data_IF_781099905970
#
_entry.id   IF_781099905970
#
_cell.length_a   1.000
_cell.length_b   1.000
_cell.length_c   1.000
_cell.angle_alpha   90.00
_cell.angle_beta   90.00
_cell.angle_gamma   90.00
#
_symmetry.space_group_name_H-M   'P 1'
#
loop_
_entity.id
_entity.type
_entity.pdbx_description
1 polymer ?
#
# COMPACT_ATOMS: atom_id res chain seq x y z
N UNK A 1 6.91 -10.01 3.68
CA UNK A 1 6.92 -8.17 3.70
C UNK A 1 5.74 -7.69 2.86
N UNK A 2 5.83 -8.25 0.99
CA UNK A 2 4.55 -7.53 0.50
C UNK A 2 3.15 -7.95 0.71
N UNK A 3 3.01 -9.33 1.34
CA UNK A 3 1.12 -9.41 1.51
C UNK A 3 0.85 -8.92 3.17
N UNK A 4 1.78 -8.44 3.61
CA UNK A 4 1.59 -7.52 4.85
C UNK A 4 0.96 -6.24 4.39
N UNK A 5 1.85 -5.69 3.10
CA UNK A 5 1.44 -4.19 2.53
C UNK A 5 0.16 -4.56 2.26
N UNK A 6 -0.18 -5.83 1.37
CA UNK A 6 -1.11 -5.71 0.85
C UNK A 6 -2.24 -5.98 1.91
N UNK A 7 -1.94 -6.71 2.58
CA UNK A 7 -2.97 -6.61 3.95
C UNK A 7 -3.62 -5.59 4.59
N UNK A 8 -2.77 -4.43 4.76
CA UNK A 8 -3.19 -3.33 5.11
C UNK A 8 -3.51 -2.26 4.07
N UNK A 9 -3.70 -2.52 2.75
CA UNK A 9 -4.12 -1.53 1.71
C UNK A 9 -5.98 -2.08 1.91
N UNK A 10 -6.13 -3.90 2.20
CA UNK A 10 -7.04 -4.06 2.32
C UNK A 10 -8.35 -3.98 3.53
N UNK A 11 -7.75 -3.41 4.55
CA UNK A 11 -8.42 -3.24 5.65
C UNK A 11 -9.10 -2.48 5.38
N UNK A 12 -9.86 -1.54 4.89
CA UNK A 12 -10.80 -0.90 4.88
C UNK A 12 -11.50 -0.96 3.24
N UNK A 13 -11.27 -1.60 2.66
CA UNK A 13 -11.70 -2.39 1.09
C UNK A 13 -12.81 -3.06 1.12
N UNK A 14 -13.66 -1.71 0.41
CA UNK A 14 -15.19 -2.45 -0.14
C UNK A 14 -15.36 -3.89 -0.70
N UNK A 15 -16.19 -4.24 0.15
CA UNK A 15 -16.68 -5.73 -0.46
C UNK A 15 -16.97 -5.79 -2.10
N UNK A 16 -16.32 -6.55 -2.34
CA UNK A 16 -16.54 -6.93 -3.97
C UNK A 16 -14.81 -7.15 -4.66
N UNK A 17 -15.25 -8.14 -5.69
CA UNK A 17 -14.16 -8.56 -6.67
C UNK A 17 -13.35 -7.38 -6.96
N UNK A 18 -13.72 -6.52 -7.92
CA UNK A 18 -13.53 -5.46 -8.09
C UNK A 18 -12.53 -4.72 -7.21
N UNK A 19 -12.93 -3.82 -6.04
CA UNK A 19 -12.05 -3.70 -4.89
C UNK A 19 -10.94 -4.68 -4.47
N UNK A 20 -10.67 -5.64 -4.72
CA UNK A 20 -9.72 -6.55 -4.18
C UNK A 20 -8.97 -6.13 -5.90
N UNK A 21 -9.00 -6.53 -6.44
CA UNK A 21 -8.23 -6.07 -7.94
C UNK A 21 -7.65 -4.57 -7.98
N UNK A 22 -8.63 -3.80 -7.83
CA UNK A 22 -8.09 -2.59 -7.87
C UNK A 22 -6.88 -2.11 -6.52
N UNK A 23 -7.38 -2.33 -5.50
CA UNK A 23 -6.28 -2.59 -3.91
C UNK A 23 -5.14 -3.40 -4.63
N UNK A 24 -4.69 -4.52 -5.72
CA UNK A 24 -3.67 -4.80 -5.33
C UNK A 24 -3.21 -4.25 -6.63
N UNK A 25 -3.63 -3.40 -7.65
CA UNK A 25 -3.10 -2.59 -8.54
C UNK A 25 -2.48 -1.35 -7.58
N UNK A 26 -3.52 -1.05 -6.84
CA UNK A 26 -2.37 0.32 -6.40
C UNK A 26 -1.22 -0.37 -5.21
N UNK A 27 -1.62 -1.61 -4.76
CA UNK A 27 -0.55 -1.91 -3.89
C UNK A 27 0.65 -1.59 -4.83
N UNK A 28 0.50 -2.53 -5.88
CA UNK A 28 1.79 -3.12 -6.77
C UNK A 28 2.26 -1.54 -7.14
N UNK A 29 1.66 -0.54 -7.87
CA UNK A 29 2.07 0.43 -7.81
C UNK A 29 2.82 1.64 -6.78
N UNK A 30 2.03 1.61 -5.62
CA UNK A 30 3.16 1.91 -4.60
C UNK A 30 4.29 1.52 -4.37
N UNK A 31 4.38 -0.06 -3.99
CA UNK A 31 5.52 -1.10 -3.59
C UNK A 31 6.59 -0.80 -5.17
N UNK A 32 6.38 -0.29 -5.95
CA UNK A 32 7.30 -0.10 -7.24
C UNK A 32 7.71 1.10 -7.18
N UNK A 33 7.00 2.24 -6.78
CA UNK A 33 7.21 3.74 -7.42
C UNK A 33 8.07 4.14 -6.19
N UNK A 34 8.01 3.36 -4.79
CA UNK A 34 8.52 3.83 -3.67
C UNK A 34 8.72 5.47 -3.40
N UNK A 35 7.25 6.39 -3.60
CA UNK A 35 7.32 7.67 -3.41
C UNK A 35 8.06 7.92 -1.90
N UNK A 36 8.67 9.20 -1.87
CA UNK A 36 9.37 9.79 -1.10
C UNK A 36 7.87 9.97 0.13
N UNK A 37 8.24 10.02 1.03
CA UNK A 37 9.32 9.41 2.22
C UNK A 37 9.79 7.96 2.53
N UNK A 38 8.99 7.09 1.76
CA UNK A 38 9.70 5.59 2.12
C UNK A 38 11.23 5.13 1.51
N UNK A 39 11.50 5.57 0.41
CA UNK A 39 12.81 5.65 0.13
C UNK A 39 13.65 6.38 1.24
N UNK A 40 13.53 7.06 1.67
CA UNK A 40 14.09 7.79 3.04
C UNK A 40 14.48 7.54 4.22
N UNK A 41 13.15 6.51 4.73
CA UNK A 41 13.09 5.56 5.87
C UNK A 41 13.75 4.58 5.63
N UNK A 42 13.99 3.93 4.23
CA UNK A 42 14.33 2.87 3.79
C UNK A 42 16.05 2.87 3.69
N UNK A 43 16.38 4.10 3.40
CA UNK A 43 17.74 4.54 3.52
C UNK A 43 19.12 4.90 4.91
N UNK A 44 18.02 5.05 5.71
CA UNK A 44 18.13 4.80 7.85
C UNK A 44 17.86 3.45 8.03
N UNK A 45 16.84 3.11 8.00
CA UNK A 45 16.56 1.50 8.18
C UNK A 45 17.52 0.52 7.20
N UNK A 46 18.54 -0.02 7.57
CA UNK A 46 19.71 -1.20 6.88
C UNK A 46 19.11 -2.35 7.23
N UNK A 47 18.78 -3.40 6.32
CA UNK A 47 18.14 -5.32 6.42
C UNK A 47 16.66 -5.23 6.12
N UNK A 48 16.47 -6.42 6.78
CA UNK A 48 14.69 -6.90 6.60
C UNK A 48 13.81 -5.98 7.13
N UNK A 49 14.25 -5.49 8.28
CA UNK A 49 13.44 -4.52 8.82
C UNK A 49 13.06 -3.28 8.37
N UNK A 50 13.62 -2.73 6.91
CA UNK A 50 13.55 -1.50 6.24
C UNK A 50 12.56 -2.11 5.45
N UNK A 51 12.88 -3.07 4.54
CA UNK A 51 12.16 -3.66 3.61
C UNK A 51 10.89 -3.97 3.70
N UNK A 52 10.24 -4.80 5.10
CA UNK A 52 9.01 -4.53 5.50
C UNK A 52 8.25 -3.52 5.83
N UNK A 53 8.91 -2.30 6.48
CA UNK A 53 8.42 -1.10 6.48
C UNK A 53 7.93 -0.57 5.23
N UNK A 54 8.88 -0.76 4.35
CA UNK A 54 8.60 0.08 2.74
C UNK A 54 7.15 -0.59 2.46
N UNK A 55 6.56 -1.96 2.32
CA UNK A 55 5.82 -2.69 2.15
C UNK A 55 4.74 -2.59 3.03
N UNK A 56 4.68 -1.68 4.12
CA UNK A 56 3.78 -1.14 5.01
C UNK A 56 3.45 0.20 4.63
N UNK A 57 4.17 1.03 4.37
CA UNK A 57 3.74 2.13 4.32
C UNK A 57 3.30 2.49 2.60
N UNK A 58 3.93 1.44 2.07
CA UNK A 58 2.93 1.43 0.73
C UNK A 58 1.63 0.94 0.17
N UNK A 59 1.47 -0.05 1.45
CA UNK A 59 0.39 -0.36 1.88
C UNK A 59 -0.82 0.65 2.65
N UNK A 60 -0.62 1.23 2.93
CA UNK A 60 -0.65 3.25 3.90
C UNK A 60 -0.89 3.60 2.62
N UNK A 61 -0.26 3.91 1.79
CA UNK A 61 -1.27 4.94 0.58
C UNK A 61 -1.47 4.50 0.06
N UNK A 62 -1.39 3.18 -0.53
CA UNK A 62 -2.71 2.55 -1.33
C UNK A 62 -4.27 2.60 -0.76
N UNK A 63 -3.93 2.22 0.60
CA UNK A 63 -5.41 1.96 1.15
C UNK A 63 -5.82 3.78 1.08
N UNK A 64 -5.07 4.67 1.13
CA UNK A 64 -5.73 6.20 1.47
C UNK A 64 -6.38 6.19 0.24
N UNK A 65 -5.90 6.04 -0.84
CA UNK A 65 -6.24 6.28 -2.53
C UNK A 65 -7.34 5.50 -2.86
N UNK A 66 -7.97 3.83 -2.24
CA UNK A 66 -8.30 3.20 -2.52
C UNK A 66 -9.48 3.75 -1.62
N UNK A 67 -9.64 4.10 -0.84
CA UNK A 67 -10.57 5.03 -0.14
C UNK A 67 -11.05 6.08 -0.26
N UNK A 68 -10.20 7.18 -0.76
CA UNK A 68 -10.81 8.24 -1.94
C UNK A 68 -11.35 8.10 -2.63
N UNK A 69 -10.93 6.78 -3.44
CA UNK A 69 -11.63 6.35 -4.87
C UNK A 69 -13.24 5.52 -4.44
N UNK A 70 -13.39 4.89 -3.26
CA UNK A 70 -14.30 4.49 -2.64
C UNK A 70 -15.71 5.80 -1.88
N UNK A 71 -14.88 7.08 -1.62
CA UNK A 71 -15.99 7.57 -1.33
C UNK A 71 -16.22 8.39 -2.26
N UNK A 72 -15.57 8.78 -3.58
CA UNK A 72 -15.72 9.36 -4.86
C UNK A 72 -17.04 8.50 -5.45
N UNK A 73 -17.09 7.31 -5.41
CA UNK A 73 -17.72 6.78 -6.56
C UNK A 73 -18.87 6.52 -5.25
N UNK A 74 -19.46 6.30 -4.15
CA UNK A 74 -20.52 6.28 -3.74
C UNK A 74 -21.29 7.46 -3.59
#
# INVERSE_FOLDING_TARGET
DEFAGYLVTMIAAPAGWLWIAVGFVLFRFFDILKPWPIRWIDRQVHGGFGIMLDDLLAGVFAALVLQAMAWGLG
#
